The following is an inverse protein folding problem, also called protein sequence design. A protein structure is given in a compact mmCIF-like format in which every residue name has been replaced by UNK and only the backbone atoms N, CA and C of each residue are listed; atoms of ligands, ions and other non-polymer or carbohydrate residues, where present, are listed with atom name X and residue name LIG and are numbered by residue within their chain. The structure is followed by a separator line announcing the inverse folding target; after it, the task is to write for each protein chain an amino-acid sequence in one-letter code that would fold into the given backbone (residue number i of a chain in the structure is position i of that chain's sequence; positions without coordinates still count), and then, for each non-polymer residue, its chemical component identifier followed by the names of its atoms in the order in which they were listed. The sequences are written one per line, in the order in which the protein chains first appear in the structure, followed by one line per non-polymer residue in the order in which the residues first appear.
data_IF_856981310987
#
_entry.id   IF_856981310987
#
_cell.length_a   1.000
_cell.length_b   1.000
_cell.length_c   1.000
_cell.angle_alpha   90.00
_cell.angle_beta   90.00
_cell.angle_gamma   90.00
#
_symmetry.space_group_name_H-M   'P 1'
#
loop_
_entity.id
_entity.type
_entity.pdbx_description
1 polymer ?
#
# COMPACT_ATOMS: atom_id res chain seq x y z
N UNK A 1 -14.66 12.95 -64.20
CA UNK A 1 -14.47 12.04 -63.37
C UNK A 1 -15.00 12.11 -62.11
N UNK A 2 -16.41 12.00 -61.68
CA UNK A 2 -17.28 12.03 -60.22
C UNK A 2 -16.76 10.84 -59.47
N UNK A 3 -15.67 11.68 -58.33
CA UNK A 3 -15.53 10.72 -57.34
C UNK A 3 -16.22 10.67 -56.11
N UNK A 4 -16.99 9.79 -56.21
CA UNK A 4 -18.08 9.40 -55.68
C UNK A 4 -17.31 9.02 -54.66
N UNK A 5 -17.11 10.03 -53.32
CA UNK A 5 -16.70 9.17 -51.86
C UNK A 5 -17.59 8.52 -51.19
N UNK A 6 -17.81 7.75 -50.77
CA UNK A 6 -18.16 6.50 -50.12
C UNK A 6 -18.51 6.85 -48.68
N UNK A 7 -19.35 7.47 -48.51
CA UNK A 7 -19.62 8.36 -47.23
C UNK A 7 -19.75 6.27 -46.20
N UNK A 8 -20.46 5.65 -47.22
CA UNK A 8 -20.98 4.38 -46.21
C UNK A 8 -19.69 3.11 -45.83
N UNK A 9 -18.36 3.62 -46.87
CA UNK A 9 -17.34 3.04 -46.19
C UNK A 9 -16.36 3.59 -45.20
N UNK A 10 -16.64 4.84 -45.36
CA UNK A 10 -15.68 5.74 -44.07
C UNK A 10 -17.04 5.74 -42.82
N UNK A 11 -18.23 5.37 -43.19
CA UNK A 11 -18.74 5.69 -41.69
C UNK A 11 -18.56 4.12 -40.84
N UNK A 12 -18.41 3.32 -41.63
CA UNK A 12 -18.08 1.21 -41.78
C UNK A 12 -16.41 1.30 -40.97
N UNK A 13 -15.79 2.37 -41.43
CA UNK A 13 -14.18 2.34 -41.36
C UNK A 13 -14.07 3.38 -39.94
N UNK A 14 -15.45 4.31 -39.37
CA UNK A 14 -15.60 4.62 -38.39
C UNK A 14 -16.16 3.61 -37.48
N UNK A 15 -16.97 2.80 -37.42
CA UNK A 15 -17.31 1.67 -36.53
C UNK A 15 -16.46 0.60 -36.54
N UNK A 16 -15.53 0.32 -37.29
CA UNK A 16 -14.65 -0.43 -37.23
C UNK A 16 -12.91 0.47 -36.48
N UNK A 17 -12.39 1.89 -36.42
CA UNK A 17 -12.14 2.15 -35.49
C UNK A 17 -12.55 2.20 -34.29
N UNK A 18 -11.83 0.84 -33.73
CA UNK A 18 -12.08 0.52 -32.15
C UNK A 18 -12.56 1.54 -30.94
N UNK A 19 -13.28 1.45 -30.67
CA UNK A 19 -13.83 2.32 -29.05
C UNK A 19 -12.48 1.83 -28.46
N UNK A 20 -11.72 2.75 -28.31
CA UNK A 20 -10.83 2.67 -27.59
C UNK A 20 -10.99 1.73 -26.46
N UNK A 21 -9.91 0.92 -25.88
CA UNK A 21 -9.98 0.10 -24.53
C UNK A 21 -9.97 1.14 -23.09
N UNK A 22 -10.55 1.98 -23.19
CA UNK A 22 -10.35 3.24 -22.39
C UNK A 22 -11.54 2.38 -21.11
N UNK A 23 -12.60 1.98 -21.94
CA UNK A 23 -13.39 1.19 -20.24
C UNK A 23 -12.93 -0.04 -19.62
N UNK A 24 -11.35 -0.81 -20.33
CA UNK A 24 -10.86 -2.21 -20.03
C UNK A 24 -10.13 -1.18 -19.04
N UNK A 25 -9.46 -0.03 -19.31
CA UNK A 25 -8.42 0.11 -18.46
C UNK A 25 -8.54 1.19 -17.52
N UNK A 26 -9.92 1.83 -17.74
CA UNK A 26 -10.56 2.36 -16.29
C UNK A 26 -10.99 0.71 -15.55
N UNK A 27 -11.49 0.17 -15.77
CA UNK A 27 -12.04 -1.24 -14.64
C UNK A 27 -10.59 -1.89 -14.73
N UNK A 28 -9.78 -1.89 -15.07
CA UNK A 28 -8.22 -2.05 -14.51
C UNK A 28 -7.96 -1.12 -13.62
N UNK A 29 -7.90 -0.35 -13.68
CA UNK A 29 -7.14 0.86 -12.55
C UNK A 29 -8.29 0.62 -11.38
N UNK A 30 -9.53 0.33 -11.42
CA UNK A 30 -10.25 0.42 -10.63
C UNK A 30 -10.12 -0.46 -9.62
N UNK A 31 -9.91 -1.63 -10.12
CA UNK A 31 -8.96 -2.91 -9.79
C UNK A 31 -8.13 -2.65 -8.97
N UNK A 32 -6.97 -2.25 -9.40
CA UNK A 32 -5.95 -1.88 -8.79
C UNK A 32 -5.85 -0.73 -7.42
N UNK A 33 -7.09 0.00 -7.67
CA UNK A 33 -7.34 1.16 -6.86
C UNK A 33 -7.88 -0.22 -5.13
N UNK A 34 -9.28 -0.77 -5.85
CA UNK A 34 -9.64 -2.02 -5.08
C UNK A 34 -8.97 -2.77 -4.13
N UNK A 35 -8.20 -3.07 -4.74
CA UNK A 35 -6.88 -4.48 -4.65
C UNK A 35 -6.01 -3.85 -3.47
N UNK A 36 -5.56 -2.64 -3.66
CA UNK A 36 -4.99 -2.05 -3.07
C UNK A 36 -5.84 -1.10 -1.49
N UNK A 37 -6.50 -0.70 -1.83
CA UNK A 37 -8.02 -0.10 -0.49
C UNK A 37 -7.94 -1.42 0.57
N UNK A 38 -7.91 -2.92 -0.04
CA UNK A 38 -8.25 -4.01 0.60
C UNK A 38 -7.25 -4.56 1.22
N UNK A 39 -6.14 -4.48 0.44
CA UNK A 39 -4.89 -4.55 1.58
C UNK A 39 -4.39 -3.69 2.57
N UNK A 40 -4.88 -2.37 2.09
CA UNK A 40 -4.99 -1.51 3.60
C UNK A 40 -5.46 -2.01 4.66
N UNK A 41 -6.72 -2.06 4.24
CA UNK A 41 -8.20 -2.14 5.20
C UNK A 41 -7.50 -3.55 6.11
N UNK A 42 -7.19 -4.86 5.42
CA UNK A 42 -6.89 -6.11 6.23
C UNK A 42 -5.68 -6.35 6.90
N UNK A 43 -4.45 -5.09 6.32
CA UNK A 43 -3.69 -4.36 7.22
C UNK A 43 -3.38 -4.14 8.69
N UNK A 44 -4.38 -2.65 8.57
CA UNK A 44 -4.90 -1.69 9.80
C UNK A 44 -5.60 -2.89 10.49
N UNK A 45 -6.90 -4.16 9.95
CA UNK A 45 -7.74 -4.70 10.84
C UNK A 45 -6.35 -5.85 12.04
N UNK A 46 -5.53 -6.20 10.86
CA UNK A 46 -4.48 -7.04 11.44
C UNK A 46 -3.73 -5.94 12.76
N UNK A 47 -3.13 -4.98 12.52
CA UNK A 47 -2.42 -4.07 13.58
C UNK A 47 -3.50 -4.00 14.43
N UNK A 48 -4.54 -3.37 14.83
CA UNK A 48 -5.17 -3.54 15.27
C UNK A 48 -5.62 -4.77 16.44
N UNK A 49 -5.80 -5.71 15.72
CA UNK A 49 -5.86 -7.26 16.30
C UNK A 49 -4.35 -7.38 17.32
N UNK A 50 -3.61 -6.92 16.50
CA UNK A 50 -1.72 -7.14 17.12
C UNK A 50 -2.17 -6.28 18.56
N UNK A 51 -2.65 -4.91 18.49
CA UNK A 51 -2.50 -3.88 19.60
C UNK A 51 -3.46 -4.89 20.69
N UNK A 52 -4.96 -5.35 20.41
CA UNK A 52 -5.50 -5.94 21.27
C UNK A 52 -4.75 -6.88 21.73
N UNK A 53 -4.15 -8.08 21.50
CA UNK A 53 -3.59 -8.72 22.09
C UNK A 53 -2.14 -8.60 22.67
N UNK A 54 -1.18 -7.17 22.35
CA UNK A 54 -0.81 -6.95 23.25
C UNK A 54 -0.85 -6.21 24.49
N UNK A 55 -2.26 -5.69 24.86
CA UNK A 55 -3.01 -5.33 25.69
C UNK A 55 -3.61 -6.56 26.62
N UNK A 56 -4.28 -7.59 25.67
CA UNK A 56 -4.76 -8.60 26.35
C UNK A 56 -4.19 -9.44 27.42
N UNK A 57 -2.26 -9.67 27.02
CA UNK A 57 -1.66 -10.77 27.47
C UNK A 57 -1.33 -10.54 28.68
N UNK A 58 -0.94 -9.49 28.69
CA UNK A 58 -0.39 -9.00 30.17
C UNK A 58 -1.70 -8.75 30.95
N UNK A 59 -3.20 -8.21 30.31
CA UNK A 59 -4.50 -8.32 31.50
C UNK A 59 -4.23 -9.78 32.01
N UNK A 60 -4.60 -10.54 31.19
CA UNK A 60 -4.40 -11.98 31.87
C UNK A 60 -3.86 -12.81 32.74
N UNK A 61 -1.76 -12.15 32.26
CA UNK A 61 -1.19 -12.67 33.21
C UNK A 61 -0.73 -12.17 34.57
N UNK A 62 -0.91 -11.19 34.57
CA UNK A 62 -0.96 -10.37 36.07
C UNK A 62 0.58 -10.53 36.77
N UNK A 63 1.46 -10.01 36.16
CA UNK A 63 2.55 -9.60 36.61
C UNK A 63 3.52 -8.93 35.71
N UNK A 64 3.30 -7.98 35.25
CA UNK A 64 3.98 -6.44 34.25
C UNK A 64 4.48 -5.26 35.40
N UNK A 65 5.67 -5.72 36.54
CA UNK A 65 6.02 -4.57 37.06
C UNK A 65 6.91 -4.11 36.65
N UNK A 66 7.59 -4.12 35.48
CA UNK A 66 8.92 -3.53 34.78
C UNK A 66 8.13 -2.54 33.97
N UNK A 67 8.79 -1.08 34.63
CA UNK A 67 8.31 -0.08 33.73
C UNK A 67 8.77 0.47 32.26
N UNK A 68 9.88 -0.66 32.12
CA UNK A 68 10.51 -0.54 30.38
C UNK A 68 9.32 -1.16 29.46
N UNK A 69 8.38 -2.41 30.20
CA UNK A 69 7.84 -3.23 29.34
C UNK A 69 6.41 -1.98 29.27
N UNK A 70 6.05 -1.53 30.34
CA UNK A 70 5.33 -0.96 29.78
C UNK A 70 5.42 0.90 28.84
N UNK A 71 6.56 1.18 28.97
CA UNK A 71 7.06 2.01 27.83
C UNK A 71 7.22 1.58 26.37
N UNK A 72 7.99 0.19 26.78
CA UNK A 72 8.12 -0.74 25.37
C UNK A 72 6.33 -1.08 24.05
N UNK A 73 5.68 -1.40 25.17
CA UNK A 73 4.18 -1.45 24.48
C UNK A 73 3.14 -0.38 24.30
N UNK A 74 3.37 0.77 24.80
CA UNK A 74 3.16 2.51 24.45
C UNK A 74 3.70 2.79 23.57
N UNK A 75 5.54 2.08 23.53
CA UNK A 75 6.10 2.73 21.78
C UNK A 75 5.61 1.97 20.70
N UNK A 76 5.30 0.71 21.20
CA UNK A 76 4.28 -0.16 19.86
C UNK A 76 3.25 -0.04 19.82
N UNK A 77 2.88 0.51 20.72
CA UNK A 77 1.01 1.38 20.30
C UNK A 77 1.33 2.59 19.42
N UNK A 78 2.22 3.78 19.70
CA UNK A 78 2.40 4.99 18.81
C UNK A 78 2.81 4.18 17.57
N UNK A 79 3.59 3.69 17.43
CA UNK A 79 4.01 3.26 16.36
C UNK A 79 2.93 2.69 15.12
N UNK A 80 1.96 1.86 15.77
CA UNK A 80 0.60 1.56 14.82
C UNK A 80 0.13 2.55 14.92
N UNK A 81 -0.56 3.44 15.74
CA UNK A 81 -1.22 4.78 15.32
C UNK A 81 -0.74 5.68 14.34
N UNK A 82 1.03 5.55 14.41
CA UNK A 82 1.41 6.86 13.69
C UNK A 82 1.45 6.36 12.15
N UNK A 83 1.52 4.63 11.69
CA UNK A 83 1.41 4.36 10.63
C UNK A 83 -0.07 4.08 10.29
N UNK A 84 -1.27 3.62 11.29
CA UNK A 84 -2.65 3.89 11.10
C UNK A 84 -3.05 4.92 10.34
N UNK A 85 -2.67 6.29 10.96
CA UNK A 85 -3.04 7.83 10.44
C UNK A 85 -2.93 7.82 9.07
N UNK A 86 -1.10 7.53 9.00
CA UNK A 86 -0.68 7.13 7.78
C UNK A 86 -1.66 7.14 6.46
N UNK A 87 -1.35 5.87 6.82
CA UNK A 87 -2.44 4.54 6.37
C UNK A 87 -3.81 5.26 5.94
N UNK A 88 -4.86 5.19 6.85
CA UNK A 88 -6.16 5.94 6.64
C UNK A 88 -6.21 7.04 6.17
N UNK A 89 -5.12 8.35 5.97
CA UNK A 89 -4.69 9.62 5.11
C UNK A 89 -5.04 8.97 3.63
N UNK A 90 -4.12 7.44 3.22
CA UNK A 90 -4.12 7.42 1.71
C UNK A 90 -5.86 6.89 1.51
N UNK A 91 -6.25 5.77 2.50
CA UNK A 91 -7.48 6.03 1.94
C UNK A 91 -8.18 6.88 2.41
N UNK A 92 -8.71 7.86 2.69
CA UNK A 92 -9.19 9.12 2.41
C UNK A 92 -9.09 9.66 1.05
N UNK A 93 -7.98 10.22 0.95
CA UNK A 93 -7.54 10.53 -0.38
C UNK A 93 -8.09 9.55 -1.65
N UNK A 94 -7.88 8.44 -1.44
CA UNK A 94 -8.02 7.30 -2.19
C UNK A 94 -9.98 7.16 -2.47
N UNK A 95 -10.28 7.50 -1.61
CA UNK A 95 -11.81 7.81 -1.46
C UNK A 95 -12.49 9.11 -1.78
N UNK A 96 -11.59 10.63 -1.87
CA UNK A 96 -12.69 11.65 -1.85
C UNK A 96 -11.87 12.29 -3.45
N UNK A 97 -11.54 11.21 -4.45
CA UNK A 97 -11.52 11.00 -6.09
C UNK A 97 -12.39 10.42 -6.72
N UNK A 98 -13.62 11.81 -6.76
CA UNK A 98 -14.72 11.03 -7.99
C UNK A 98 -14.40 10.70 -9.28
N UNK A 99 -14.15 9.37 -9.72
CA UNK A 99 -13.68 10.11 -10.87
C UNK A 99 -14.78 10.25 -12.21
N UNK A 100 -14.52 11.66 -12.44
CA UNK A 100 -15.42 12.33 -12.85
C UNK A 100 -14.66 12.00 -14.18
N UNK A 101 -15.51 11.40 -15.53
CA UNK A 101 -15.66 11.17 -16.90
C UNK A 101 -14.56 11.21 -17.70
N UNK A 102 -12.99 11.76 -17.04
CA UNK A 102 -11.98 12.89 -17.69
C UNK A 102 -10.98 11.77 -17.69
N UNK A 103 -10.15 10.97 -18.37
CA UNK A 103 -8.96 10.12 -18.74
C UNK A 103 -7.85 10.72 -17.80
N UNK A 104 -7.47 11.90 -18.21
CA UNK A 104 -7.09 13.19 -17.86
C UNK A 104 -6.75 12.92 -16.18
N UNK A 105 -7.96 13.33 -15.71
CA UNK A 105 -8.07 13.86 -14.46
C UNK A 105 -7.79 12.25 -13.96
N UNK A 106 -8.54 11.30 -13.98
CA UNK A 106 -8.21 10.25 -13.58
C UNK A 106 -6.28 9.38 -13.58
N UNK A 107 -5.44 9.79 -14.23
CA UNK A 107 -4.41 9.35 -14.64
C UNK A 107 -3.81 10.26 -13.08
N UNK A 108 -3.84 11.66 -13.46
CA UNK A 108 -3.38 12.15 -12.52
C UNK A 108 -3.36 12.18 -10.76
N UNK A 109 -4.86 11.41 -10.61
CA UNK A 109 -5.23 10.94 -9.18
C UNK A 109 -4.22 9.61 -9.14
N UNK A 110 -4.30 8.71 -10.08
CA UNK A 110 -3.39 8.10 -9.91
C UNK A 110 -1.55 7.71 -9.81
N UNK A 111 -1.26 8.75 -10.22
CA UNK A 111 0.18 9.80 -9.84
C UNK A 111 0.28 10.21 -8.61
N UNK A 112 -0.17 10.73 -7.83
CA UNK A 112 -0.86 11.04 -6.70
C UNK A 112 -0.79 10.30 -5.59
N UNK A 113 -1.35 9.56 -6.04
CA UNK A 113 -1.34 7.96 -5.03
C UNK A 113 -0.09 7.30 -4.84
N UNK A 114 -0.12 7.08 -5.98
CA UNK A 114 1.49 6.45 -6.29
C UNK A 114 2.68 7.01 -5.40
N UNK A 115 3.00 8.30 -5.41
CA UNK A 115 3.64 9.69 -4.05
C UNK A 115 3.50 9.38 -3.12
N UNK A 116 2.39 8.98 -2.82
CA UNK A 116 1.83 9.12 -1.48
C UNK A 116 2.67 7.77 -0.94
N UNK A 117 1.97 6.81 -1.99
CA UNK A 117 1.81 4.96 -1.36
C UNK A 117 4.03 4.93 -1.34
N UNK A 118 4.54 5.60 -2.64
CA UNK A 118 6.00 5.53 -2.29
C UNK A 118 6.40 6.19 -0.68
N UNK A 119 5.85 7.48 -0.08
CA UNK A 119 6.51 8.08 0.50
C UNK A 119 6.20 6.96 2.08
N UNK A 120 4.75 6.40 2.18
CA UNK A 120 4.49 5.65 3.01
C UNK A 120 5.26 4.28 3.43
N UNK A 121 5.59 3.60 1.89
CA UNK A 121 6.51 1.99 1.74
C UNK A 121 7.61 2.54 2.05
N UNK A 122 8.48 3.53 2.16
CA UNK A 122 10.22 3.99 2.70
C UNK A 122 9.90 4.60 3.68
N UNK A 123 9.60 5.81 4.07
CA UNK A 123 9.65 6.48 5.18
C UNK A 123 8.87 6.07 6.13
N UNK A 124 7.67 6.38 5.90
CA UNK A 124 6.54 5.70 7.21
C UNK A 124 6.88 4.39 7.74
N UNK A 125 7.35 3.02 6.72
CA UNK A 125 7.31 1.83 6.91
C UNK A 125 8.61 1.45 7.76
N UNK A 126 10.21 2.56 7.02
CA UNK A 126 10.94 2.57 7.86
C UNK A 126 10.78 2.99 9.55
N UNK A 127 10.06 3.92 9.60
CA UNK A 127 10.26 4.67 10.64
C UNK A 127 9.34 3.62 11.76
N UNK A 128 8.21 3.13 11.28
CA UNK A 128 7.61 1.99 11.99
C UNK A 128 8.06 1.26 12.24
N UNK A 129 9.05 0.68 11.75
CA UNK A 129 9.92 -0.64 11.99
C UNK A 129 10.85 -0.31 13.07
N UNK A 130 11.25 0.73 13.43
CA UNK A 130 12.30 1.06 14.36
C UNK A 130 11.51 1.45 15.43
N UNK A 131 10.86 2.03 15.78
CA UNK A 131 10.25 1.99 16.69
C UNK A 131 9.14 0.90 17.03
N UNK A 132 8.58 -0.21 16.31
CA UNK A 132 8.39 -1.29 16.15
C UNK A 132 9.55 -2.39 16.90
N UNK A 133 10.50 -2.51 16.51
CA UNK A 133 11.89 -2.95 17.08
C UNK A 133 12.10 -2.21 18.60
N UNK A 134 12.52 -1.11 18.57
CA UNK A 134 12.53 -0.96 19.84
C UNK A 134 11.88 -0.88 20.60
N UNK A 135 10.32 -1.07 20.41
CA UNK A 135 9.37 -1.46 21.17
C UNK A 135 9.29 -2.61 21.98
N UNK A 136 9.44 -3.67 20.93
CA UNK A 136 9.56 -4.83 21.07
C UNK A 136 10.82 -5.60 21.71
N UNK A 137 12.14 -4.68 21.80
CA UNK A 137 13.05 -5.58 22.41
C UNK A 137 12.45 -4.84 23.86
N UNK A 138 12.45 -3.41 24.22
CA UNK A 138 12.02 -2.95 25.46
C UNK A 138 10.79 -3.72 26.11
N UNK A 139 9.99 -4.30 25.52
CA UNK A 139 9.50 -5.63 25.83
C UNK A 139 9.50 -6.74 26.33
N UNK A 140 10.58 -7.20 25.37
CA UNK A 140 10.77 -8.62 25.87
C UNK A 140 12.11 -8.30 27.16
N UNK A 141 12.65 -7.59 27.33
CA UNK A 141 13.21 -7.43 28.64
C UNK A 141 12.54 -8.56 29.93
N UNK A 142 11.42 -7.77 30.14
CA UNK A 142 10.65 -8.52 31.33
C UNK A 142 10.73 -9.98 30.80
N UNK A 143 10.43 -10.59 30.26
CA UNK A 143 10.21 -12.20 30.01
C UNK A 143 11.47 -12.59 29.79
N UNK A 144 12.57 -12.45 29.34
CA UNK A 144 13.77 -13.10 29.53
C UNK A 144 14.27 -12.74 30.57
N UNK A 145 14.11 -11.52 31.25
CA UNK A 145 14.70 -11.98 33.37
C UNK A 145 14.08 -12.94 33.32
N UNK A 146 12.53 -13.27 33.18
CA UNK A 146 12.23 -14.27 33.50
C UNK A 146 12.44 -15.77 33.22
N UNK A 147 13.25 -15.81 32.47
CA UNK A 147 13.53 -17.15 31.96
C UNK A 147 15.12 -17.44 31.79
N UNK A 148 15.61 -18.48 31.83
CA UNK A 148 16.84 -19.07 31.58
C UNK A 148 18.00 -18.26 30.42
N UNK A 149 19.03 -17.76 31.38
CA UNK A 149 19.78 -16.88 30.35
C UNK A 149 20.40 -17.77 28.59
N UNK A 150 20.19 -19.01 28.82
CA UNK A 150 20.78 -19.80 27.72
C UNK A 150 19.10 -19.61 26.71
N UNK A 151 17.81 -19.47 27.24
CA UNK A 151 16.94 -19.56 26.52
C UNK A 151 16.62 -17.67 26.03
N UNK A 152 16.74 -16.83 27.18
CA UNK A 152 17.01 -15.62 26.95
C UNK A 152 17.64 -15.12 25.33
N UNK A 153 18.68 -15.56 25.71
CA UNK A 153 19.67 -15.46 24.07
C UNK A 153 19.13 -15.99 23.05
N UNK A 154 18.46 -17.13 22.88
CA UNK A 154 18.31 -17.81 21.84
C UNK A 154 16.46 -16.62 21.42
N UNK A 155 16.12 -16.60 22.22
CA UNK A 155 14.53 -15.88 22.32
C UNK A 155 14.79 -14.71 21.15
N UNK A 156 16.05 -13.62 21.91
CA UNK A 156 17.12 -12.63 21.10
C UNK A 156 16.95 -12.88 19.33
N UNK A 157 18.20 -13.76 19.25
CA UNK A 157 18.63 -13.97 17.91
C UNK A 157 17.30 -14.47 16.56
N UNK A 158 16.72 -15.41 17.87
CA UNK A 158 15.58 -15.63 16.94
C UNK A 158 14.57 -14.19 16.31
N UNK A 159 14.33 -13.70 17.36
CA UNK A 159 14.20 -11.95 17.03
C UNK A 159 14.42 -11.28 15.67
N UNK A 160 15.79 -10.97 16.04
CA UNK A 160 16.48 -10.62 15.90
C UNK A 160 16.58 -11.02 13.84
N UNK A 161 16.95 -12.06 14.19
CA UNK A 161 16.57 -13.12 13.05
C UNK A 161 15.59 -12.75 11.88
N UNK A 162 14.70 -12.88 12.54
CA UNK A 162 13.53 -12.93 12.27
C UNK A 162 13.06 -11.34 11.38
N UNK A 163 13.25 -10.49 12.28
CA UNK A 163 13.46 -8.72 11.74
C UNK A 163 14.60 -8.69 10.53
N UNK A 164 15.51 -9.60 10.03
CA UNK A 164 16.37 -9.44 9.31
C UNK A 164 15.43 -10.08 8.36
N UNK A 165 15.19 -11.30 8.09
CA UNK A 165 14.52 -11.58 7.09
C UNK A 165 13.21 -10.74 6.88
N UNK A 166 11.98 -10.61 7.60
CA UNK A 166 11.74 -9.34 6.94
C UNK A 166 11.71 -7.96 6.40
N UNK A 167 12.72 -7.33 6.73
CA UNK A 167 13.66 -5.97 6.35
C UNK A 167 13.99 -6.23 5.15
N UNK A 168 14.95 -7.15 5.08
CA UNK A 168 16.37 -7.41 3.75
C UNK A 168 15.59 -8.41 3.09
N UNK A 169 14.55 -9.38 2.98
CA UNK A 169 13.76 -9.89 2.13
C UNK A 169 12.25 -9.64 1.93
N UNK A 170 11.91 -9.71 2.62
CA UNK A 170 10.32 -9.40 2.54
C UNK A 170 9.94 -8.25 2.29
N UNK A 171 10.29 -7.30 2.79
CA UNK A 171 10.17 -5.25 2.27
C UNK A 171 10.46 -4.88 0.72
N UNK A 172 11.85 -5.10 0.39
CA UNK A 172 12.26 -5.39 -0.62
C UNK A 172 11.28 -5.98 -1.93
N UNK A 173 11.18 -7.20 -1.70
CA UNK A 173 10.23 -7.84 -3.08
C UNK A 173 8.82 -7.55 -2.59
N UNK A 174 8.10 -7.15 -1.69
CA UNK A 174 6.87 -6.63 -1.50
C UNK A 174 6.49 -5.08 -1.76
N UNK A 175 7.73 -4.12 -1.73
CA UNK A 175 7.51 -2.98 -2.77
C UNK A 175 8.12 -2.75 -3.95
N UNK A 176 8.73 -3.77 -4.44
CA UNK A 176 8.81 -3.85 -5.98
C UNK A 176 7.57 -4.85 -7.07
N UNK A 177 7.04 -5.33 -6.08
CA UNK A 177 5.68 -5.81 -7.00
C UNK A 177 4.65 -5.00 -6.80
N UNK A 178 4.69 -4.33 -6.16
CA UNK A 178 3.58 -2.59 -5.68
C UNK A 178 3.72 -2.23 -6.78
N UNK A 179 5.18 -1.54 -6.77
CA UNK A 179 5.65 -0.86 -7.57
C UNK A 179 5.53 -1.35 -9.05
N UNK A 180 5.84 -2.29 -9.72
CA UNK A 180 5.68 -2.73 -11.07
C UNK A 180 3.82 -3.31 -11.05
N UNK A 181 3.41 -3.54 -10.45
CA UNK A 181 1.37 -3.47 -10.85
C UNK A 181 1.29 -2.28 -10.99
N UNK A 182 1.63 -0.98 -10.25
CA UNK A 182 0.78 0.21 -10.27
C UNK A 182 1.63 0.95 -11.87
N UNK A 183 3.06 0.49 -12.11
CA UNK A 183 3.52 1.01 -12.78
C UNK A 183 2.62 1.16 -14.49
N UNK A 184 2.60 -0.45 -14.56
CA UNK A 184 2.55 -1.08 -15.82
C UNK A 184 1.21 -0.18 -15.78
N UNK A 185 0.40 0.42 -15.01
CA UNK A 185 -1.05 0.42 -14.72
C UNK A 185 -1.27 2.25 -15.35
N UNK A 186 0.11 2.82 -15.11
CA UNK A 186 -0.01 4.05 -15.29
C UNK A 186 0.47 4.16 -17.00
N UNK A 187 1.72 3.42 -17.45
CA UNK A 187 1.79 3.10 -18.65
C UNK A 187 0.66 2.88 -19.69
N UNK A 188 -0.01 2.17 -19.61
CA UNK A 188 -1.53 1.47 -20.25
C UNK A 188 -2.35 3.03 -20.18
N UNK A 189 -2.53 4.02 -19.03
CA UNK A 189 -2.99 5.11 -18.99
C UNK A 189 -2.97 6.08 -20.37
N UNK A 190 -1.22 6.10 -20.28
CA UNK A 190 -0.38 6.98 -21.01
C UNK A 190 -0.35 7.03 -22.09
N UNK A 191 -0.73 5.27 -22.54
CA UNK A 191 -0.58 5.25 -24.09
C UNK A 191 -2.08 5.61 -24.82
N UNK A 192 -2.71 5.25 -23.99
CA UNK A 192 -4.07 5.57 -24.34
C UNK A 192 -4.85 7.33 -24.17
N UNK A 193 -4.22 7.92 -23.40
CA UNK A 193 -4.27 9.24 -23.45
C UNK A 193 -3.24 10.18 -24.34
N UNK A 194 -2.44 9.57 -24.53
CA UNK A 194 -1.42 9.99 -26.15
C UNK A 194 -2.52 9.59 -27.20
N UNK A 195 -2.68 8.52 -27.59
CA UNK A 195 -3.51 8.42 -28.36
C UNK A 195 -4.84 8.74 -28.94
N UNK A 196 -5.83 8.88 -27.33
CA UNK A 196 -6.92 10.14 -27.60
C UNK A 196 -6.52 11.89 -27.88
N UNK A 197 -5.30 12.10 -28.17
CA UNK A 197 -4.70 13.60 -28.22
C UNK A 197 -4.63 13.56 -29.85
N UNK A 198 -3.51 12.79 -29.98
CA UNK A 198 -3.13 12.42 -31.39
C UNK A 198 -4.29 12.28 -32.58
N UNK A 199 -5.53 11.44 -31.62
CA UNK A 199 -6.96 11.61 -32.85
C UNK A 199 -7.27 12.97 -32.99
N UNK A 200 -7.24 13.93 -31.73
CA UNK A 200 -8.33 14.87 -31.79
C UNK A 200 -7.74 15.85 -32.67
N UNK A 201 -5.91 16.01 -32.19
CA UNK A 201 -5.59 17.14 -33.61
C UNK A 201 -5.09 16.92 -34.79
N UNK A 202 -5.52 15.34 -34.94
CA UNK A 202 -5.89 15.22 -36.92
C UNK A 202 -7.13 15.24 -37.28
N UNK A 203 -8.03 15.91 -36.52
CA UNK A 203 -9.36 16.66 -37.28
C UNK A 203 -9.31 17.92 -37.10
#
# INVERSE_FOLDING_TARGET
MSSNIDFKALWQQQEAMAKPDITEVIKKAKNLKHKTRNKLILLNIVLIATVLLYVFVPGFTSHTSLITTKAGGVLVIFAIVLFLAASNRLLVDLFSGKPEADTFAYLTALLSIRKKQEFIQTRIMNLYFLFLSAGMLLYMIEFVRKMNSVWGSVTYISLFGWMAIVYFYIKPRTIKKQRSELNAAIEKLEAINNQLIQTKDAE
#
